data_IF_321899159998
#
_entry.id   IF_321899159998
#
_cell.length_a   1.000
_cell.length_b   1.000
_cell.length_c   1.000
_cell.angle_alpha   90.00
_cell.angle_beta   90.00
_cell.angle_gamma   90.00
#
_symmetry.space_group_name_H-M   'P 1'
#
loop_
_entity.id
_entity.type
_entity.pdbx_description
1 polymer ?
#
# COMPACT_ATOMS: atom_id res chain seq x y z
N UNK A 1 -4.00 -14.91 2.83
CA UNK A 1 -3.05 -14.68 3.83
C UNK A 1 -2.00 -14.31 3.53
N UNK A 2 -1.16 -13.01 3.29
CA UNK A 2 -0.03 -12.31 3.08
C UNK A 2 0.63 -11.89 4.56
N UNK A 3 1.04 -13.73 4.97
CA UNK A 3 2.03 -13.62 6.18
C UNK A 3 3.38 -13.32 5.43
N UNK A 4 3.28 -12.31 4.79
CA UNK A 4 4.88 -12.02 4.85
C UNK A 4 5.08 -11.18 6.13
N UNK A 5 5.98 -10.62 6.42
CA UNK A 5 6.99 -10.01 7.48
C UNK A 5 8.34 -9.41 6.39
N UNK A 6 7.92 -8.59 5.42
CA UNK A 6 8.39 -8.31 4.25
C UNK A 6 8.49 -6.55 5.11
N UNK A 7 10.01 -6.36 5.69
CA UNK A 7 10.49 -5.36 5.84
C UNK A 7 10.17 -4.06 4.56
N UNK A 8 9.92 -3.21 5.23
CA UNK A 8 9.66 -2.07 4.00
C UNK A 8 11.16 -1.78 3.37
N UNK A 9 12.29 -2.10 4.16
CA UNK A 9 13.60 -1.59 2.82
C UNK A 9 13.57 -2.99 2.25
N UNK A 10 13.05 -4.11 2.61
CA UNK A 10 13.29 -4.93 1.28
C UNK A 10 12.26 -4.90 0.40
N UNK A 11 10.80 -4.43 1.19
CA UNK A 11 9.88 -4.19 0.04
C UNK A 11 10.31 -2.50 -1.25
N UNK A 12 10.80 -2.04 -0.18
CA UNK A 12 11.47 -0.74 -1.29
C UNK A 12 12.86 -1.49 -2.36
N UNK A 13 13.60 -2.25 -2.09
CA UNK A 13 14.53 -2.76 -2.84
C UNK A 13 13.64 -4.00 -4.15
N UNK A 14 12.66 -4.55 -3.47
CA UNK A 14 11.49 -5.03 -4.45
C UNK A 14 11.09 -4.49 -5.79
N UNK A 15 10.81 -3.05 -5.19
CA UNK A 15 9.39 -2.75 -5.78
C UNK A 15 10.68 -1.33 -7.01
N UNK A 16 11.15 -1.08 -6.32
CA UNK A 16 12.19 -0.39 -7.01
C UNK A 16 11.87 1.25 -6.22
N UNK A 17 11.56 1.21 -5.35
CA UNK A 17 10.63 2.72 -5.05
C UNK A 17 11.93 2.97 -3.48
N UNK A 18 11.00 4.12 -3.54
CA UNK A 18 12.38 5.30 -1.87
C UNK A 18 12.00 4.27 -0.51
N UNK A 19 12.69 4.08 0.14
CA UNK A 19 12.24 3.30 1.09
C UNK A 19 11.21 4.44 2.42
N UNK A 20 11.58 5.83 1.75
CA UNK A 20 10.98 6.51 2.68
C UNK A 20 8.94 6.40 1.86
N UNK A 21 8.81 6.37 0.71
CA UNK A 21 7.45 6.17 0.07
C UNK A 21 7.11 4.92 0.44
N UNK A 22 7.72 3.79 0.61
CA UNK A 22 7.46 2.76 0.93
C UNK A 22 6.69 2.35 2.60
N UNK A 23 7.39 3.62 3.04
CA UNK A 23 7.33 3.78 4.76
C UNK A 23 6.04 4.16 4.97
N UNK A 24 5.66 5.49 3.99
CA UNK A 24 4.64 6.20 4.53
C UNK A 24 3.29 5.13 3.82
N UNK A 25 3.12 4.31 2.71
CA UNK A 25 2.13 3.42 2.39
C UNK A 25 2.00 2.68 3.43
N UNK A 26 3.14 2.25 4.04
CA UNK A 26 2.96 1.01 5.15
C UNK A 26 2.49 1.35 6.22
N UNK A 27 2.46 2.53 6.78
CA UNK A 27 2.25 2.87 7.97
C UNK A 27 0.82 4.06 8.21
N UNK A 28 0.43 4.55 6.84
CA UNK A 28 -0.60 5.12 6.71
C UNK A 28 -1.24 4.97 6.02
N UNK A 29 -2.60 4.50 6.40
CA UNK A 29 -4.20 4.77 5.39
C UNK A 29 -3.89 5.63 4.30
N UNK A 30 -3.29 6.74 4.39
CA UNK A 30 -3.49 7.19 2.78
C UNK A 30 -2.82 7.36 1.97
N UNK A 31 -3.70 6.73 0.79
CA UNK A 31 -3.14 6.39 -0.42
C UNK A 31 -2.71 7.76 -1.24
N UNK A 32 -1.64 7.85 -1.90
CA UNK A 32 -1.51 9.18 -2.34
C UNK A 32 -2.41 9.51 -3.14
N UNK A 33 -2.32 11.07 -3.51
CA UNK A 33 -3.66 11.69 -4.37
C UNK A 33 -3.38 11.02 -5.91
N UNK A 34 -1.84 10.53 -6.10
CA UNK A 34 -2.28 9.57 -7.70
C UNK A 34 -1.13 8.50 -7.18
N UNK A 35 -1.74 7.47 -7.06
CA UNK A 35 -1.25 6.28 -7.91
C UNK A 35 -0.69 5.68 -9.25
N UNK A 36 0.35 5.76 -9.80
CA UNK A 36 0.82 5.55 -10.96
C UNK A 36 0.17 3.88 -10.72
N UNK A 37 0.25 3.53 -12.21
CA UNK A 37 -0.13 2.01 -12.28
C UNK A 37 1.12 1.19 -12.58
N UNK A 38 2.08 1.73 -12.68
CA UNK A 38 3.51 1.28 -12.74
C UNK A 38 3.41 0.81 -11.08
N UNK A 39 3.70 1.85 -10.69
CA UNK A 39 3.57 1.78 -9.32
C UNK A 39 3.00 0.36 -7.99
N UNK A 40 1.18 0.31 -8.76
CA UNK A 40 0.37 -0.85 -7.94
C UNK A 40 1.56 -1.96 -8.70
N UNK A 41 1.84 -1.84 -9.75
CA UNK A 41 1.95 -3.44 -10.59
C UNK A 41 3.08 -3.88 -9.97
N UNK A 42 4.71 -2.80 -9.44
CA UNK A 42 5.49 -3.13 -8.52
C UNK A 42 5.01 -3.73 -7.30
N UNK A 43 4.44 -2.92 -6.67
CA UNK A 43 3.75 -4.07 -5.43
C UNK A 43 2.99 -5.15 -5.53
N UNK A 44 1.75 -5.58 -6.30
CA UNK A 44 1.44 -6.37 -6.73
C UNK A 44 2.30 -7.72 -6.92
N UNK A 45 3.38 -7.53 -8.36
CA UNK A 45 4.53 -8.38 -7.99
C UNK A 45 5.48 -8.80 -7.20
N UNK A 46 5.92 -7.28 -6.03
CA UNK A 46 6.55 -8.34 -4.93
C UNK A 46 5.79 -8.80 -4.18
N UNK A 47 4.60 -8.81 -4.07
CA UNK A 47 3.59 -9.18 -2.78
C UNK A 47 3.26 -10.85 -2.90
N UNK A 48 3.22 -10.74 -4.92
CA UNK A 48 2.28 -11.76 -5.73
C UNK A 48 0.58 -11.69 -5.25
N UNK A 49 0.37 -10.79 -5.13
CA UNK A 49 -1.10 -10.03 -4.94
C UNK A 49 -2.15 -9.57 -6.35
N UNK A 50 -3.02 -9.48 -5.96
CA UNK A 50 -4.00 -9.12 -6.98
C UNK A 50 -3.83 -7.75 -6.67
N UNK A 51 -4.31 -6.38 -6.98
CA UNK A 51 -4.44 -4.79 -7.09
C UNK A 51 -5.97 -4.84 -6.24
N UNK A 52 -6.99 -5.93 -5.94
CA UNK A 52 -8.34 -5.80 -4.97
C UNK A 52 -7.31 -6.42 -4.26
N UNK A 53 -6.49 -7.04 -3.69
CA UNK A 53 -6.43 -7.42 -2.08
C UNK A 53 -5.51 -6.00 -1.46
N UNK A 54 -5.17 -5.03 -1.83
CA UNK A 54 -4.20 -4.19 -1.41
C UNK A 54 -5.09 -2.87 -1.66
N UNK A 55 -6.06 -2.64 -2.16
CA UNK A 55 -6.85 -1.24 -2.27
C UNK A 55 -8.22 -1.89 -1.68
N UNK A 56 -8.47 -1.09 -0.56
CA UNK A 56 -9.70 -1.07 -0.14
C UNK A 56 -10.34 0.04 0.24
N UNK A 57 -11.45 0.38 -0.52
CA UNK A 57 -12.13 1.17 -0.56
C UNK A 57 -12.86 1.85 1.07
N UNK A 58 -12.03 2.80 1.34
CA UNK A 58 -12.63 3.02 2.87
C UNK A 58 -13.28 4.36 2.57
N UNK A 59 -14.66 4.21 3.00
CA UNK A 59 -15.52 5.61 3.18
C UNK A 59 -14.89 6.60 4.29
N UNK A 60 -15.10 7.62 3.83
CA UNK A 60 -14.25 8.58 4.84
C UNK A 60 -15.64 9.15 5.86
N UNK A 61 -15.45 7.89 6.63
CA UNK A 61 -15.72 7.85 8.11
C UNK A 61 -15.41 9.48 8.87
N UNK A 62 -15.13 10.31 8.83
CA UNK A 62 -15.48 11.92 9.15
C UNK A 62 -16.77 12.50 9.11
N UNK A 63 -17.58 11.69 8.93
CA UNK A 63 -19.52 12.31 9.40
C UNK A 63 -20.15 10.86 9.96
N UNK A 64 -19.26 10.25 10.88
CA UNK A 64 -20.43 9.27 11.72
C UNK A 64 -19.61 8.76 12.57
N UNK A 65 -18.99 9.06 13.49
CA UNK A 65 -18.43 8.75 15.03
C UNK A 65 -19.95 9.22 15.85
N UNK A 66 -21.17 9.05 15.76
CA UNK A 66 -22.09 9.37 16.96
C UNK A 66 -23.34 8.15 16.17
N UNK A 67 -23.52 7.12 17.23
CA UNK A 67 -24.39 6.23 17.94
C UNK A 67 -23.98 5.34 19.16
#
# INVERSE_FOLDING_TARGET
MADREIDYKKLAQMTGLHPVTVSKHKNIRVMPERLDRDTLEKYCKALNCQPGDLLTYVLDKSKDQTS
#
